data_IF_354147093611
#
_entry.id   IF_354147093611
#
_cell.length_a   1.000
_cell.length_b   1.000
_cell.length_c   1.000
_cell.angle_alpha   90.00
_cell.angle_beta   90.00
_cell.angle_gamma   90.00
#
_symmetry.space_group_name_H-M   'P 1'
#
loop_
_entity.id
_entity.type
_entity.pdbx_description
1 polymer ?
#
# COMPACT_ATOMS: atom_id res chain seq x y z
N UNK A 1 -1.53 1.52 1.22
CA UNK A 1 -2.05 0.52 1.88
C UNK A 1 -3.04 0.71 2.58
N UNK A 2 -4.15 1.74 2.12
CA UNK A 2 -5.37 1.68 2.49
C UNK A 2 -6.14 0.74 2.33
N UNK A 3 -7.28 0.21 3.29
CA UNK A 3 -7.55 -0.97 3.42
C UNK A 3 -8.92 -0.79 2.26
N UNK A 4 -9.11 -0.20 1.41
CA UNK A 4 -10.05 -0.42 0.55
C UNK A 4 -9.81 -0.20 -1.04
N UNK A 5 -9.63 -1.36 -1.81
CA UNK A 5 -9.27 -1.32 -2.99
C UNK A 5 -9.78 -0.02 -3.69
N UNK A 6 -8.36 0.97 -4.28
CA UNK A 6 -8.01 2.32 -5.10
C UNK A 6 -8.65 2.18 -6.25
N UNK A 7 -10.22 1.92 -6.63
CA UNK A 7 -10.44 1.67 -8.10
C UNK A 7 -10.23 2.45 -8.67
N UNK A 8 -10.23 4.18 -8.36
CA UNK A 8 -10.09 5.00 -9.21
C UNK A 8 -8.55 5.08 -9.65
N UNK A 9 -7.74 4.84 -8.86
CA UNK A 9 -6.23 4.70 -9.44
C UNK A 9 -6.36 4.04 -10.60
N UNK A 10 -7.03 2.50 -10.37
CA UNK A 10 -6.64 1.68 -11.19
C UNK A 10 -7.57 1.18 -12.51
N UNK A 11 -8.36 2.39 -12.33
CA UNK A 11 -9.09 2.62 -13.78
C UNK A 11 -8.48 3.56 -14.51
N UNK A 12 -7.93 4.51 -13.71
CA UNK A 12 -7.32 5.74 -14.44
C UNK A 12 -5.81 4.97 -15.55
N UNK A 13 -5.07 4.55 -14.80
CA UNK A 13 -4.20 3.53 -15.93
C UNK A 13 -4.22 1.81 -16.14
N UNK A 14 -5.49 1.52 -16.09
CA UNK A 14 -5.50 0.17 -16.29
C UNK A 14 -4.46 -0.33 -18.04
N UNK A 15 -4.77 0.77 -19.09
CA UNK A 15 -4.37 0.27 -20.13
C UNK A 15 -3.09 1.36 -20.03
N UNK A 16 -2.27 1.70 -19.37
CA UNK A 16 -1.34 2.53 -18.97
C UNK A 16 0.28 1.54 -18.83
N UNK A 17 1.11 1.22 -19.52
CA UNK A 17 2.17 0.55 -19.27
C UNK A 17 3.22 1.55 -18.68
N UNK A 18 3.15 2.74 -18.54
CA UNK A 18 4.12 3.48 -17.80
C UNK A 18 3.59 3.48 -16.16
N UNK A 19 2.64 3.02 -15.56
CA UNK A 19 2.12 3.13 -14.44
C UNK A 19 2.30 1.99 -13.83
N UNK A 20 3.03 1.16 -13.00
CA UNK A 20 2.35 0.45 -12.11
C UNK A 20 2.10 0.22 -11.03
N UNK A 21 0.29 -0.19 -10.77
CA UNK A 21 -0.71 0.30 -10.06
C UNK A 21 -0.54 -1.07 -9.05
N UNK A 22 -0.05 -1.03 -7.80
CA UNK A 22 -0.47 -1.98 -6.66
C UNK A 22 -1.36 -1.69 -5.32
N UNK A 23 -2.24 -2.80 -5.39
CA UNK A 23 -2.77 -2.71 -4.20
C UNK A 23 -3.26 -3.89 -3.30
N UNK A 24 -2.68 -3.24 -1.59
CA UNK A 24 -3.38 -4.41 -1.02
C UNK A 24 -4.00 -4.02 -0.40
N UNK A 25 -5.61 -4.46 -0.29
CA UNK A 25 -6.71 -4.39 0.42
C UNK A 25 -7.59 -5.48 0.70
N UNK A 26 -8.64 -4.75 1.69
CA UNK A 26 -9.98 -6.03 2.03
C UNK A 26 -10.50 -6.36 0.97
N UNK A 27 -10.81 -7.65 0.76
CA UNK A 27 -11.53 -7.98 -0.65
C UNK A 27 -12.74 -9.28 -0.01
N UNK A 28 -13.31 -9.78 -0.18
CA UNK A 28 -14.59 -8.73 -1.06
C UNK A 28 -14.88 -7.89 -0.03
N UNK A 29 -14.46 -6.62 -0.38
CA UNK A 29 -14.69 -5.12 0.96
C UNK A 29 -15.97 -3.97 -0.43
N UNK A 30 -15.37 -3.09 0.03
CA UNK A 30 -15.49 -1.62 -0.65
C UNK A 30 -14.46 -1.67 -1.65
N UNK A 31 -14.93 -1.11 -2.77
CA UNK A 31 -16.26 -1.50 -3.78
C UNK A 31 -16.88 -2.26 -4.01
N UNK A 32 -16.30 -3.43 -3.85
CA UNK A 32 -16.41 -4.78 -4.81
C UNK A 32 -15.60 -5.41 -5.80
N UNK A 33 -14.72 -4.34 -6.16
CA UNK A 33 -13.33 -4.18 -7.05
C UNK A 33 -12.10 -4.73 -6.66
N UNK A 34 -11.18 -5.17 -7.65
CA UNK A 34 -9.94 -5.66 -6.78
C UNK A 34 -9.79 -7.13 -6.81
N UNK A 35 -10.19 -8.08 -7.51
CA UNK A 35 -10.00 -9.38 -7.45
C UNK A 35 -8.63 -9.61 -8.16
N UNK A 36 -7.57 -10.49 -8.02
CA UNK A 36 -6.76 -10.50 -8.23
C UNK A 36 -6.43 -11.26 -9.57
N UNK A 37 -7.30 -11.20 -10.38
CA UNK A 37 -7.60 -11.50 -11.73
C UNK A 37 -7.77 -10.10 -12.76
N UNK A 38 -7.77 -9.16 -11.97
CA UNK A 38 -7.89 -7.85 -12.68
C UNK A 38 -6.54 -7.49 -12.49
N UNK A 39 -5.90 -7.51 -13.87
CA UNK A 39 -4.82 -7.24 -14.22
C UNK A 39 -3.82 -6.45 -15.23
N UNK A 40 -5.11 -5.31 -15.21
CA UNK A 40 -5.11 -4.51 -16.57
C UNK A 40 -5.06 -4.85 -17.93
N UNK A 41 -5.07 -4.05 -19.04
CA UNK A 41 -5.89 -4.53 -19.62
C UNK A 41 -4.89 -3.68 -21.27
N UNK A 42 -5.16 -4.19 -22.52
CA UNK A 42 -4.23 -3.82 -23.40
C UNK A 42 -2.62 -3.40 -23.08
N UNK A 43 -2.46 -1.77 -23.33
CA UNK A 43 -0.87 -2.13 -23.30
C UNK A 43 -0.47 -1.85 -21.74
N UNK A 44 -1.36 -1.62 -20.86
CA UNK A 44 -1.27 -1.62 -19.17
C UNK A 44 -1.49 -3.16 -18.57
N UNK A 45 -1.73 -4.15 -19.58
CA UNK A 45 -1.61 -5.61 -19.31
C UNK A 45 -0.48 -6.18 -17.94
N UNK A 46 -0.49 -6.44 -17.09
CA UNK A 46 0.53 -7.11 -15.94
C UNK A 46 0.71 -5.63 -15.34
N UNK A 47 0.78 -4.45 -15.32
CA UNK A 47 1.06 -3.15 -14.54
C UNK A 47 -0.09 -2.96 -13.69
N UNK A 48 -1.31 -3.84 -13.71
CA UNK A 48 -1.81 -3.75 -11.98
C UNK A 48 -1.76 -4.89 -11.49
N UNK A 49 -2.01 -4.62 -10.06
CA UNK A 49 -1.55 -6.01 -9.21
C UNK A 49 -2.12 -5.45 -7.84
N UNK A 50 -3.35 -6.62 -8.20
CA UNK A 50 -4.17 -6.46 -6.50
C UNK A 50 -3.80 -7.68 -5.71
N UNK A 51 -3.48 -7.36 -4.48
CA UNK A 51 -3.09 -8.23 -3.22
C UNK A 51 -5.01 -8.28 -2.56
N UNK A 52 -5.53 -9.27 -3.15
CA UNK A 52 -6.84 -9.28 -1.79
C UNK A 52 -6.95 -10.15 -0.69
N UNK A 53 -7.06 -9.22 0.34
CA UNK A 53 -6.75 -9.73 1.88
C UNK A 53 -7.98 -9.71 2.43
N UNK A 54 -8.25 -11.26 3.10
CA UNK A 54 -9.16 -11.62 4.08
C UNK A 54 -9.28 -10.86 5.23
N UNK A 55 -10.52 -10.53 6.19
CA UNK A 55 -10.53 -9.57 6.98
C UNK A 55 -9.88 -10.11 8.32
N UNK A 56 -9.46 -9.21 9.03
CA UNK A 56 -8.71 -9.83 10.39
C UNK A 56 -7.40 -10.11 10.01
N UNK A 57 -7.05 -10.04 8.78
CA UNK A 57 -5.51 -10.24 8.21
C UNK A 57 -4.95 -9.20 9.10
N UNK A 58 -3.83 -9.38 9.87
CA UNK A 58 -2.63 -8.33 10.51
C UNK A 58 -1.16 -8.24 9.89
N UNK A 59 -0.17 -7.59 11.00
CA UNK A 59 0.94 -7.07 10.51
C UNK A 59 1.58 -8.26 9.87
N UNK A 60 1.90 -9.74 10.06
CA UNK A 60 2.73 -10.93 9.22
C UNK A 60 2.38 -10.94 8.02
N UNK A 61 1.15 -10.46 7.31
CA UNK A 61 0.95 -11.04 5.96
C UNK A 61 0.60 -9.85 5.22
N UNK A 62 1.07 -8.37 5.66
CA UNK A 62 0.99 -7.28 5.24
C UNK A 62 2.50 -7.42 5.10
N UNK A 63 3.63 -7.44 5.92
CA UNK A 63 4.89 -7.85 6.19
C UNK A 63 5.72 -8.62 4.84
N UNK A 64 4.80 -10.18 5.11
CA UNK A 64 5.63 -10.87 3.97
C UNK A 64 5.08 -10.37 2.43
N UNK A 65 4.20 -9.82 2.55
CA UNK A 65 3.77 -9.18 0.91
C UNK A 65 4.69 -7.85 0.48
N UNK A 66 4.73 -7.34 2.03
CA UNK A 66 5.58 -5.94 0.98
C UNK A 66 7.31 -6.40 0.72
N UNK A 67 7.43 -7.27 2.09
CA UNK A 67 9.21 -7.81 1.65
C UNK A 67 9.04 -8.69 0.81
N UNK A 68 8.73 -9.27 0.27
CA UNK A 68 8.06 -9.87 -0.95
C UNK A 68 7.92 -9.77 -2.29
N UNK A 69 6.46 -10.69 -2.69
CA UNK A 69 5.96 -10.41 -3.95
C UNK A 69 5.64 -8.72 -4.23
N UNK A 70 5.64 -7.89 -3.26
CA UNK A 70 5.72 -6.42 -3.49
C UNK A 70 6.68 -5.95 -4.30
N UNK A 71 8.01 -6.48 -3.44
CA UNK A 71 9.02 -5.37 -3.57
C UNK A 71 9.78 -5.88 -4.86
N UNK A 72 9.52 -7.29 -5.20
CA UNK A 72 10.12 -8.05 -6.13
C UNK A 72 9.36 -7.23 -7.37
N UNK A 73 7.96 -7.27 -7.30
CA UNK A 73 6.95 -6.83 -8.96
C UNK A 73 7.49 -4.95 -9.03
N UNK A 74 8.32 -4.33 -8.05
CA UNK A 74 8.20 -2.84 -7.89
C UNK A 74 10.08 -2.56 -8.61
N UNK A 75 10.88 -3.57 -8.28
CA UNK A 75 12.00 -3.74 -8.45
C UNK A 75 12.43 -4.30 -10.08
N UNK A 76 11.37 -5.05 -10.47
CA UNK A 76 11.22 -5.21 -11.68
C UNK A 76 11.47 -4.30 -12.56
N UNK A 77 9.78 -3.26 -12.27
CA UNK A 77 9.23 -2.49 -12.83
C UNK A 77 10.18 -1.57 -13.36
N UNK A 78 11.15 -1.29 -11.91
CA UNK A 78 12.63 -0.01 -12.12
C UNK A 78 11.57 1.18 -12.20
N UNK A 79 10.48 1.92 -11.19
CA UNK A 79 10.26 3.07 -11.37
C UNK A 79 11.15 4.22 -11.24
N UNK A 80 10.59 5.07 -11.53
CA UNK A 80 11.70 6.44 -11.56
C UNK A 80 11.12 6.91 -10.58
N UNK A 81 10.15 6.75 -9.57
CA UNK A 81 9.48 7.40 -8.41
C UNK A 81 8.09 6.30 -8.04
N UNK A 82 8.59 6.64 -6.45
CA UNK A 82 7.17 5.72 -5.67
C UNK A 82 6.06 6.73 -5.36
N UNK A 83 4.94 6.20 -5.52
CA UNK A 83 3.79 7.13 -4.37
C UNK A 83 2.92 6.00 -3.80
N UNK A 84 3.19 6.42 -2.19
CA UNK A 84 2.08 6.08 -1.60
C UNK A 84 0.90 6.07 -1.33
N UNK A 85 -0.31 5.64 -1.97
CA UNK A 85 -1.64 6.21 -1.31
C UNK A 85 -1.72 5.64 0.27
N UNK A 86 -1.50 6.23 1.23
CA UNK A 86 -1.26 5.74 2.35
C UNK A 86 -2.83 6.12 3.38
N UNK A 87 -3.65 5.08 3.27
CA UNK A 87 -4.25 4.90 4.50
C UNK A 87 -3.93 4.15 5.19
N UNK A 88 -4.66 4.51 6.74
CA UNK A 88 -4.26 3.57 7.84
C UNK A 88 -5.74 2.84 8.93
N UNK A 89 -6.63 3.10 7.64
CA UNK A 89 -7.60 2.32 8.07
C UNK A 89 -7.70 0.47 8.13
N UNK A 90 -6.70 0.58 7.20
CA UNK A 90 -6.17 -1.30 7.69
C UNK A 90 -5.79 -1.20 9.35
N UNK A 91 -5.94 -0.40 10.48
CA UNK A 91 -5.34 -0.36 11.65
C UNK A 91 -6.20 -1.11 12.63
N UNK A 92 -5.92 -2.12 13.66
CA UNK A 92 -7.17 -3.36 14.39
C UNK A 92 -7.47 -2.30 14.98
N UNK A 93 -8.00 -0.70 15.29
CA UNK A 93 -8.45 -0.21 15.68
C UNK A 93 -9.88 0.75 15.32
N UNK A 94 -9.64 0.66 14.00
CA UNK A 94 -10.64 1.33 13.09
C UNK A 94 -12.00 0.87 12.72
N UNK A 95 -13.08 1.74 12.92
CA UNK A 95 -14.00 0.95 12.76
C UNK A 95 -14.68 0.97 11.41
N UNK A 96 -13.79 0.77 10.36
CA UNK A 96 -14.49 0.97 8.59
C UNK A 96 -13.36 -0.41 8.65
N UNK A 97 -12.31 -0.58 8.51
CA UNK A 97 -11.61 -1.65 7.65
C UNK A 97 -11.99 -3.25 8.25
N UNK A 98 -11.84 -3.17 9.32
CA UNK A 98 -11.71 -4.62 9.69
C UNK A 98 -10.64 -5.76 9.37
N UNK A 99 -9.49 -5.04 9.51
CA UNK A 99 -8.00 -5.52 9.42
C UNK A 99 -7.35 -5.44 10.83
N UNK A 100 -6.13 -6.07 11.23
CA UNK A 100 -5.69 -6.15 12.47
C UNK A 100 -3.73 -5.99 12.23
N UNK A 101 -4.22 -4.54 11.49
CA UNK A 101 -2.52 -4.24 11.24
C UNK A 101 -2.40 -2.89 12.45
N UNK A 102 -0.89 -3.08 13.13
CA UNK A 102 -0.55 -2.19 14.18
C UNK A 102 0.23 -1.06 13.94
N UNK A 103 -0.12 -0.32 14.51
CA UNK A 103 0.72 1.26 14.37
C UNK A 103 2.09 1.52 14.31
N UNK A 104 2.91 -0.50 14.77
CA UNK A 104 4.58 -0.72 14.42
C UNK A 104 4.51 -1.44 13.06
N UNK A 105 3.41 -1.99 13.01
CA UNK A 105 3.21 -3.08 11.30
C UNK A 105 3.16 -1.67 10.09
N UNK A 106 2.67 -0.26 10.70
CA UNK A 106 2.69 0.45 9.54
C UNK A 106 4.42 1.25 9.61
N UNK A 107 4.40 1.42 10.68
CA UNK A 107 5.99 1.89 10.82
C UNK A 107 7.25 0.93 9.87
N UNK A 108 7.13 -0.51 10.04
CA UNK A 108 7.72 -1.02 9.41
C UNK A 108 7.56 -1.28 7.85
N UNK A 109 6.38 -1.65 7.47
CA UNK A 109 5.94 -1.34 6.16
C UNK A 109 6.51 -0.19 5.29
N UNK A 110 6.12 1.36 6.36
CA UNK A 110 6.73 2.33 6.07
C UNK A 110 8.74 2.37 5.78
N UNK A 111 8.93 1.53 6.51
CA UNK A 111 10.63 1.62 6.70
C UNK A 111 10.90 0.81 5.23
N UNK A 112 9.92 -0.03 4.76
CA UNK A 112 10.92 -1.15 3.60
C UNK A 112 10.74 -0.49 2.36
N UNK A 113 9.08 0.54 2.38
CA UNK A 113 8.89 1.03 1.18
C UNK A 113 10.34 2.68 1.27
N UNK A 114 10.69 2.75 2.16
CA UNK A 114 12.16 3.57 2.00
C UNK A 114 13.06 3.17 1.84
N UNK A 115 13.43 1.61 2.33
CA UNK A 115 14.54 1.21 1.85
C UNK A 115 14.28 0.54 0.01
N UNK A 116 12.99 0.44 -0.57
CA UNK A 116 12.91 -0.18 -1.53
C UNK A 116 13.12 1.27 -2.77
N UNK A 117 12.27 2.36 -2.13
CA UNK A 117 13.01 3.99 -2.93
C UNK A 117 13.69 4.10 -3.01
N UNK A 118 15.38 4.06 -2.36
CA UNK A 118 16.38 3.99 -2.03
C UNK A 118 17.01 3.09 -2.82
N UNK A 119 16.89 1.92 -3.47
CA UNK A 119 17.12 0.76 -4.03
C UNK A 119 17.11 0.98 -5.39
N UNK A 120 15.71 1.47 -5.90
CA UNK A 120 14.84 1.52 -7.17
C UNK A 120 14.90 3.12 -7.64
N UNK A 121 14.92 3.88 -6.82
CA UNK A 121 14.44 5.18 -7.13
C UNK A 121 15.21 6.55 -6.72
N UNK A 122 16.43 6.27 -6.67
CA UNK A 122 16.99 6.92 -5.74
C UNK A 122 16.32 7.23 -4.65
N UNK A 123 15.53 7.14 -3.79
CA UNK A 123 14.82 7.56 -2.60
C UNK A 123 13.59 8.07 -3.27
N UNK A 124 13.43 8.12 -4.49
CA UNK A 124 11.98 9.16 -4.78
C UNK A 124 10.80 8.64 -4.28
N UNK A 125 9.85 8.91 -2.53
CA UNK A 125 9.09 8.52 -2.68
C UNK A 125 7.97 9.66 -1.65
N UNK A 126 6.81 9.81 -2.89
CA UNK A 126 6.08 10.73 -1.81
C UNK A 126 4.80 9.46 -1.21
N UNK A 127 4.33 10.38 0.07
CA UNK A 127 3.20 9.67 0.64
C UNK A 127 1.80 10.90 1.01
N UNK A 128 0.98 10.33 0.32
CA UNK A 128 -0.44 11.26 0.11
C UNK A 128 -1.20 10.29 0.89
N UNK A 129 -1.99 10.62 2.08
CA UNK A 129 -2.71 10.74 3.28
C UNK A 129 -4.08 10.30 2.79
N UNK A 130 -4.68 9.14 2.59
CA UNK A 130 -5.89 8.60 2.16
C UNK A 130 -7.12 8.16 3.49
N UNK A 131 -7.25 6.87 3.80
CA UNK A 131 -8.22 6.70 4.57
C UNK A 131 -7.61 6.94 6.28
N UNK A 132 -8.50 6.59 7.15
CA UNK A 132 -8.40 6.42 8.53
C UNK A 132 -9.25 7.23 9.27
N UNK A 133 -9.97 5.82 10.13
CA UNK A 133 -11.13 6.81 10.75
C UNK A 133 -11.03 6.38 12.41
N UNK A 134 -10.36 5.98 12.61
CA UNK A 134 -10.13 6.28 14.12
C UNK A 134 -8.50 6.94 14.57
N UNK A 135 -9.39 8.36 15.24
CA UNK A 135 -8.29 9.78 15.17
C UNK A 135 -7.68 9.19 16.01
N UNK A 136 -7.33 8.46 17.11
CA UNK A 136 -6.10 7.61 17.75
C UNK A 136 -5.57 7.45 16.67
N UNK A 137 -5.98 6.52 16.79
CA UNK A 137 -4.78 5.09 15.87
C UNK A 137 -4.37 6.16 14.53
N UNK A 138 -4.90 6.65 14.06
CA UNK A 138 -4.40 7.75 13.37
C UNK A 138 -3.59 8.74 13.30
N UNK A 139 -3.69 9.22 14.28
CA UNK A 139 -2.65 10.16 14.76
C UNK A 139 -1.08 9.49 14.85
N UNK A 140 -1.26 8.14 16.14
CA UNK A 140 0.20 7.44 16.42
C UNK A 140 0.48 6.28 14.78
N UNK A 141 -0.39 6.37 13.91
CA UNK A 141 0.25 5.47 12.06
C UNK A 141 0.89 6.95 11.89
N UNK A 142 0.50 7.80 11.54
CA UNK A 142 1.10 8.63 10.80
C UNK A 142 2.56 9.38 11.43
N UNK A 143 1.81 9.48 12.76
CA UNK A 143 3.36 10.45 13.57
C UNK A 143 4.70 8.50 13.04
N UNK A 144 4.38 7.30 13.33
CA UNK A 144 5.58 6.57 12.98
C UNK A 144 5.50 6.70 11.57
N UNK A 145 4.80 6.69 10.60
CA UNK A 145 5.00 6.51 9.18
C UNK A 145 6.00 7.99 8.64
N UNK A 146 5.79 9.43 9.57
CA UNK A 146 6.46 10.03 9.25
C UNK A 146 7.98 10.06 9.80
N UNK A 147 7.86 9.21 10.85
CA UNK A 147 9.45 9.31 11.84
C UNK A 147 10.17 8.60 10.54
N UNK A 148 9.60 7.56 10.43
CA UNK A 148 10.16 6.31 9.30
C UNK A 148 10.69 7.24 7.89
N UNK A 149 9.79 8.09 7.32
CA UNK A 149 10.23 8.58 6.28
C UNK A 149 11.30 10.22 6.56
N UNK A 150 11.43 10.30 7.62
CA UNK A 150 12.33 11.33 7.79
C UNK A 150 13.60 10.92 8.15
N UNK A 151 13.60 9.31 8.78
CA UNK A 151 14.75 8.99 9.10
C UNK A 151 15.32 9.71 10.26
N UNK A 152 14.39 10.38 10.94
CA UNK A 152 14.60 11.02 12.64
C UNK A 152 13.90 9.67 13.59
N UNK A 153 15.48 8.68 14.66
CA UNK A 153 15.43 8.78 15.36
C UNK A 153 15.13 9.12 16.40
N UNK A 154 14.54 9.64 17.07
CA UNK A 154 14.24 9.81 18.52
C UNK A 154 14.61 9.32 19.57
#
# INVERSE_FOLDING_TARGET
FDVHHGNGTQHIFEEDSTVLYVSLHRYPFYPGTGSKDETGRGRGLGMTINYPLGANTGDDNYLDIVNHSLSDKVLKFQPDFIILSSGFDAHEMDPLGGMNVTTQGFGTMTEIFVKLAEECCDGRLLSVLEGGYNLKALAESVEIHLRKLSGIII
#
